data_IF_739358829184
#
_entry.id   IF_739358829184
#
_cell.length_a   1.000
_cell.length_b   1.000
_cell.length_c   1.000
_cell.angle_alpha   90.00
_cell.angle_beta   90.00
_cell.angle_gamma   90.00
#
_symmetry.space_group_name_H-M   'P 1'
#
loop_
_entity.id
_entity.type
_entity.pdbx_description
1 polymer ?
#
# COMPACT_ATOMS: atom_id res chain seq x y z
N UNK A 1 5.76 -4.38 18.66
CA UNK A 1 7.13 -3.53 18.03
C UNK A 1 6.04 -2.95 16.96
N UNK A 2 5.42 -1.91 16.28
CA UNK A 2 5.20 -1.46 15.23
C UNK A 2 6.71 -0.62 14.49
N UNK A 3 7.14 -0.94 13.24
CA UNK A 3 7.60 0.04 12.82
C UNK A 3 7.13 1.20 11.93
N UNK A 4 8.02 1.89 12.09
CA UNK A 4 7.79 3.29 12.19
C UNK A 4 8.57 3.08 10.25
N UNK A 5 7.19 3.40 9.04
CA UNK A 5 7.89 3.73 8.20
C UNK A 5 8.52 4.99 7.97
N UNK A 6 9.62 6.09 7.38
CA UNK A 6 9.99 6.97 7.33
C UNK A 6 10.33 7.29 6.20
N UNK A 7 9.27 8.31 5.84
CA UNK A 7 9.33 8.91 4.50
C UNK A 7 10.50 10.16 3.92
N UNK A 8 11.17 9.79 3.27
CA UNK A 8 12.23 11.23 2.84
C UNK A 8 11.68 12.38 2.22
N UNK A 9 12.36 13.38 2.47
CA UNK A 9 11.50 15.20 1.28
C UNK A 9 10.99 14.95 0.48
N UNK A 10 11.37 13.39 -0.78
CA UNK A 10 10.24 13.85 -1.97
C UNK A 10 8.77 12.70 -1.80
N UNK A 11 8.33 11.91 -1.12
CA UNK A 11 7.20 11.09 -0.94
C UNK A 11 7.32 9.53 -1.30
N UNK A 12 8.62 9.44 -1.38
CA UNK A 12 9.42 7.69 -1.88
C UNK A 12 9.33 7.48 -0.63
N UNK A 13 8.80 5.69 -0.01
CA UNK A 13 9.50 5.08 0.74
C UNK A 13 10.19 4.40 0.67
N UNK A 14 11.46 4.95 1.35
CA UNK A 14 12.61 4.37 1.57
C UNK A 14 12.56 2.68 2.56
N UNK A 15 12.97 2.05 2.08
CA UNK A 15 12.35 0.69 2.58
C UNK A 15 14.16 0.88 3.59
N UNK A 16 14.01 0.29 4.58
CA UNK A 16 15.48 0.08 5.59
C UNK A 16 15.81 -0.82 5.35
N UNK A 17 17.35 -0.02 4.46
CA UNK A 17 18.24 -1.07 4.01
C UNK A 17 18.77 -1.60 5.32
N UNK A 18 19.40 -2.99 5.02
CA UNK A 18 19.98 -3.49 5.60
C UNK A 18 21.14 -3.54 5.59
N UNK A 19 22.04 -3.10 6.82
CA UNK A 19 23.47 -3.00 6.43
C UNK A 19 23.74 -5.05 6.31
N UNK A 20 24.24 -5.18 4.89
CA UNK A 20 25.11 -6.40 4.96
C UNK A 20 26.01 -5.98 4.59
N UNK A 21 27.25 -6.81 5.82
CA UNK A 21 28.90 -6.43 5.74
C UNK A 21 29.21 -7.21 4.43
N UNK A 22 30.32 -6.71 4.06
CA UNK A 22 31.06 -7.11 2.85
C UNK A 22 31.54 -8.33 3.15
N UNK A 23 31.07 -9.34 2.07
CA UNK A 23 31.97 -10.45 1.67
C UNK A 23 31.64 -11.68 0.36
N UNK A 24 31.97 -11.58 -0.61
CA UNK A 24 32.20 -13.00 -1.28
C UNK A 24 31.16 -12.27 -2.75
N UNK A 25 31.85 -12.94 -3.80
CA UNK A 25 31.39 -12.74 -5.09
C UNK A 25 30.61 -14.24 -6.09
N UNK A 26 30.24 -14.21 -6.95
CA UNK A 26 29.32 -14.75 -7.97
C UNK A 26 27.71 -15.11 -7.75
N UNK A 27 26.94 -15.26 -8.71
CA UNK A 27 26.64 -15.81 -9.55
C UNK A 27 25.28 -15.07 -10.70
N UNK A 28 25.84 -15.65 -12.02
CA UNK A 28 25.09 -15.15 -13.26
C UNK A 28 24.00 -16.35 -13.29
N UNK A 29 22.61 -16.08 -12.76
CA UNK A 29 21.75 -16.75 -13.68
C UNK A 29 20.22 -15.76 -14.69
N UNK A 30 20.75 -16.51 -15.94
CA UNK A 30 19.66 -16.35 -16.85
C UNK A 30 18.63 -17.24 -16.52
N UNK A 31 17.46 -16.71 -16.21
CA UNK A 31 16.23 -17.64 -16.42
C UNK A 31 15.19 -16.53 -17.11
N UNK A 32 15.10 -17.32 -18.06
CA UNK A 32 13.29 -17.50 -19.09
C UNK A 32 12.67 -17.95 -18.23
N UNK A 33 11.66 -16.98 -18.35
CA UNK A 33 9.93 -16.85 -18.16
C UNK A 33 9.31 -16.75 -19.17
N UNK A 34 8.91 -17.43 -20.19
CA UNK A 34 7.35 -17.65 -21.19
C UNK A 34 6.71 -17.89 -19.72
N UNK A 35 5.87 -16.83 -19.60
CA UNK A 35 4.78 -16.68 -18.21
C UNK A 35 2.94 -15.92 -19.06
N UNK A 36 2.38 -17.13 -19.93
CA UNK A 36 0.99 -16.51 -20.23
C UNK A 36 0.49 -14.92 -19.89
N UNK A 37 -0.31 -14.48 -20.91
CA UNK A 37 -1.69 -14.09 -20.32
C UNK A 37 -2.33 -14.71 -19.62
N UNK A 38 -2.38 -14.27 -18.47
CA UNK A 38 -3.23 -14.28 -17.62
C UNK A 38 -4.76 -13.39 -17.37
N UNK A 39 -5.83 -14.39 -17.94
CA UNK A 39 -6.74 -13.90 -17.82
C UNK A 39 -7.18 -13.17 -16.82
N UNK A 40 -7.02 -11.45 -16.67
CA UNK A 40 -6.59 -10.77 -15.36
C UNK A 40 -8.34 -10.73 -14.30
N UNK A 41 -9.06 -11.51 -14.68
CA UNK A 41 -10.34 -12.06 -13.71
C UNK A 41 -9.72 -12.88 -12.56
N UNK A 42 -8.26 -12.68 -12.15
CA UNK A 42 -7.83 -13.53 -10.98
C UNK A 42 -8.69 -12.09 -9.93
N UNK A 43 -9.80 -12.95 -8.81
CA UNK A 43 -10.55 -12.52 -8.14
C UNK A 43 -10.36 -11.13 -7.07
N UNK A 44 -9.78 -10.35 -7.34
CA UNK A 44 -9.52 -9.43 -6.68
C UNK A 44 -10.32 -8.65 -5.48
N UNK A 45 -9.88 -8.52 -4.24
CA UNK A 45 -11.19 -8.03 -3.40
C UNK A 45 -12.09 -6.67 -3.52
N UNK A 46 -13.24 -7.24 -3.99
CA UNK A 46 -14.00 -5.90 -4.27
C UNK A 46 -13.97 -4.97 -3.60
N UNK A 47 -13.59 -4.86 -2.66
CA UNK A 47 -13.33 -3.60 -1.46
C UNK A 47 -11.78 -2.80 -1.93
N UNK A 48 -11.01 -3.61 -2.31
CA UNK A 48 -9.66 -2.68 -3.08
C UNK A 48 -10.01 -2.43 -3.57
N UNK A 49 -10.50 -3.03 -5.19
CA UNK A 49 -11.27 -1.96 -5.87
C UNK A 49 -11.90 -1.06 -6.04
N UNK A 50 -12.39 -0.94 -5.41
CA UNK A 50 -13.75 -0.02 -5.17
C UNK A 50 -12.06 1.39 -4.18
N UNK A 51 -11.81 1.05 -3.68
CA UNK A 51 -10.58 2.01 -3.05
C UNK A 51 -9.58 2.27 -3.93
N UNK A 52 -9.15 1.38 -4.89
CA UNK A 52 -8.52 1.90 -6.03
C UNK A 52 -9.29 2.80 -7.35
N UNK A 53 -10.64 2.51 -7.44
CA UNK A 53 -10.90 3.95 -7.79
C UNK A 53 -11.34 5.60 -7.30
N UNK A 54 -11.16 5.46 -5.75
CA UNK A 54 -11.34 5.97 -5.08
C UNK A 54 -10.00 7.11 -4.42
N UNK A 55 -8.78 6.59 -5.27
CA UNK A 55 -7.87 6.99 -5.14
C UNK A 55 -7.89 8.72 -5.83
N UNK A 56 -6.70 9.50 -4.28
CA UNK A 56 -6.98 11.16 -5.00
C UNK A 56 -8.18 11.67 -4.21
N UNK A 57 -9.11 11.18 -4.05
CA UNK A 57 -10.63 11.49 -3.79
C UNK A 57 -10.32 11.69 -2.01
N UNK A 58 -11.37 12.67 -1.52
CA UNK A 58 -11.71 13.02 -0.74
C UNK A 58 -12.74 11.75 0.00
N UNK A 59 -12.73 11.06 0.97
CA UNK A 59 -13.47 9.62 1.87
C UNK A 59 -13.79 9.74 2.94
N UNK A 60 -14.34 9.35 3.92
CA UNK A 60 -14.54 8.76 5.07
C UNK A 60 -14.56 7.50 4.88
N UNK A 61 -13.38 6.61 5.76
CA UNK A 61 -13.39 5.20 5.90
C UNK A 61 -13.67 4.96 7.32
N UNK A 62 -14.53 4.13 7.68
CA UNK A 62 -14.55 3.39 8.61
C UNK A 62 -13.17 1.72 9.15
N UNK A 63 -12.73 2.19 9.56
CA UNK A 63 -11.70 0.71 9.98
C UNK A 63 -11.69 0.36 11.22
N UNK A 64 -12.25 -0.80 11.23
CA UNK A 64 -12.93 -1.56 12.32
C UNK A 64 -13.78 -0.26 13.04
N UNK A 65 -13.72 0.09 14.17
CA UNK A 65 -14.16 0.95 15.10
C UNK A 65 -14.03 2.77 14.96
N UNK A 66 -13.17 2.61 14.02
CA UNK A 66 -12.51 4.15 13.91
C UNK A 66 -12.82 4.93 12.40
N UNK A 67 -13.48 6.01 12.50
CA UNK A 67 -13.33 6.56 11.33
C UNK A 67 -12.65 7.55 11.01
N UNK A 68 -11.99 7.50 9.58
CA UNK A 68 -11.06 8.12 9.62
C UNK A 68 -11.36 9.20 7.87
N UNK A 69 -11.26 10.66 8.15
CA UNK A 69 -11.84 11.36 6.55
C UNK A 69 -10.12 11.80 6.11
N UNK A 70 -10.25 12.12 5.22
CA UNK A 70 -9.05 12.37 4.39
C UNK A 70 -8.96 12.04 3.27
N UNK A 71 -7.93 12.74 2.29
CA UNK A 71 -8.28 11.84 1.03
C UNK A 71 -7.08 10.66 1.06
N UNK A 72 -7.72 9.73 0.19
CA UNK A 72 -7.30 7.91 -0.01
C UNK A 72 -6.19 8.49 -0.99
N UNK A 73 -5.11 8.06 -0.56
CA UNK A 73 -3.92 7.96 -1.42
C UNK A 73 -3.34 6.34 -2.04
N UNK A 74 -3.84 5.51 -1.51
CA UNK A 74 -2.99 3.81 -1.57
C UNK A 74 -4.55 3.12 -1.45
N UNK A 75 -4.97 2.29 -2.08
CA UNK A 75 -6.05 1.17 -1.31
C UNK A 75 -5.27 -0.42 -1.04
N UNK A 76 -4.06 -0.65 -1.46
CA UNK A 76 -3.66 -1.76 -0.72
C UNK A 76 -1.96 -1.60 -0.56
N UNK A 77 -1.32 -1.24 0.99
CA UNK A 77 -2.42 -0.99 1.79
C UNK A 77 -3.14 0.21 1.68
N UNK A 78 -4.35 0.18 2.28
CA UNK A 78 -5.03 1.47 2.36
C UNK A 78 -4.49 2.81 3.51
N UNK A 79 -4.30 3.64 2.58
CA UNK A 79 -3.26 4.88 3.34
C UNK A 79 -4.15 5.88 2.64
N UNK A 80 -4.28 6.89 3.61
CA UNK A 80 -5.80 7.88 3.78
C UNK A 80 -4.50 9.17 4.68
N UNK A 81 -4.62 10.88 4.14
CA UNK A 81 -3.86 11.55 4.30
C UNK A 81 -5.11 12.64 4.89
N UNK A 82 -5.29 12.65 6.52
CA UNK A 82 -5.55 13.84 6.59
C UNK A 82 -5.97 15.11 6.42
N UNK A 83 -6.49 16.23 6.79
CA UNK A 83 -6.72 18.23 6.39
C UNK A 83 -5.31 18.63 7.21
N UNK A 84 -4.94 17.96 8.34
CA UNK A 84 -3.18 18.02 9.11
C UNK A 84 -1.94 17.55 8.38
N UNK A 85 -1.89 17.09 7.28
CA UNK A 85 -1.27 16.09 6.51
C UNK A 85 -0.76 14.78 7.55
N UNK A 86 -1.70 13.77 8.13
CA UNK A 86 -1.22 13.10 8.62
C UNK A 86 -1.39 11.88 7.73
N UNK A 87 -1.02 10.59 7.85
CA UNK A 87 -0.74 9.76 7.11
C UNK A 87 -1.30 8.59 8.23
N UNK A 88 -2.63 8.28 7.62
CA UNK A 88 -2.73 6.95 8.61
C UNK A 88 -2.91 5.34 7.24
N UNK A 89 -2.24 4.28 7.78
CA UNK A 89 -1.71 3.25 6.85
C UNK A 89 -3.14 1.69 7.55
N UNK A 90 -3.79 1.73 7.39
CA UNK A 90 -4.94 0.02 7.34
C UNK A 90 -4.95 -0.82 6.42
N UNK A 91 -4.99 -2.17 6.43
CA UNK A 91 -5.41 -3.23 5.61
C UNK A 91 -6.57 -3.11 5.23
N UNK A 92 -6.45 -3.42 3.75
CA UNK A 92 -8.19 -3.53 3.38
C UNK A 92 -9.11 -4.29 4.11
N UNK A 93 -9.06 -5.00 5.01
CA UNK A 93 -9.31 -5.87 5.72
C UNK A 93 -9.94 -5.16 6.92
N UNK A 94 -9.45 -4.29 7.30
CA UNK A 94 -10.01 -3.81 8.43
C UNK A 94 -11.14 -2.37 8.08
N UNK A 95 -11.26 -2.17 6.62
CA UNK A 95 -12.26 -1.53 5.96
C UNK A 95 -13.72 -1.94 6.21
N UNK A 96 -14.79 -1.16 6.96
CA UNK A 96 -15.86 -1.69 7.16
C UNK A 96 -17.04 -0.97 6.17
N UNK A 97 -16.70 -0.11 5.89
CA UNK A 97 -17.62 1.19 5.45
C UNK A 97 -16.44 2.17 4.49
N UNK A 98 -17.38 2.61 3.25
CA UNK A 98 -16.41 3.46 2.83
C UNK A 98 -17.59 4.60 2.63
N UNK A 99 -17.65 6.21 2.44
CA UNK A 99 -18.13 7.18 2.30
C UNK A 99 -17.71 8.13 1.29
N UNK A 100 -18.02 8.58 0.47
CA UNK A 100 -17.38 9.30 -0.56
C UNK A 100 -17.95 10.07 -1.15
#
# INVERSE_FOLDING_TARGET
MPGACRFAQRGMPVAPRRLTAPGGPVSRVEGSTAGSGGDRSGGRDPIVELLAELRGRAVTLQVGQRLLTGRLILADPVVIVDGQGRATCARPEAVVAVTF
#
